data_IF_559752143045
#
_entry.id   IF_559752143045
#
_cell.length_a   1.000
_cell.length_b   1.000
_cell.length_c   1.000
_cell.angle_alpha   90.00
_cell.angle_beta   90.00
_cell.angle_gamma   90.00
#
_symmetry.space_group_name_H-M   'P 1'
#
loop_
_entity.id
_entity.type
_entity.pdbx_description
1 polymer ?
#
# COMPACT_ATOMS: atom_id res chain seq x y z
N UNK A 1 -3.76 -2.74 -0.41
CA UNK A 1 -4.09 -3.62 0.65
C UNK A 1 -3.54 -3.25 2.00
N UNK A 2 -4.34 -3.15 2.91
CA UNK A 2 -3.47 -2.20 3.93
C UNK A 2 -3.84 -3.35 5.53
N UNK A 3 -3.17 -3.67 6.11
CA UNK A 3 -3.28 -4.96 6.96
C UNK A 3 -4.29 -5.98 6.79
N UNK A 4 -3.65 -6.71 5.60
CA UNK A 4 -4.55 -7.60 4.92
C UNK A 4 -5.98 -7.33 4.25
N UNK A 5 -6.65 -6.11 4.46
CA UNK A 5 -7.89 -5.80 4.19
C UNK A 5 -7.53 -5.09 2.58
N UNK A 6 -8.11 -5.63 1.72
CA UNK A 6 -8.26 -4.89 0.48
C UNK A 6 -9.15 -3.09 0.43
N UNK A 7 -8.24 -2.43 -0.13
CA UNK A 7 -8.92 -0.87 0.43
C UNK A 7 -9.05 -0.02 -0.73
N UNK A 8 -8.68 -0.56 -1.85
CA UNK A 8 -8.74 0.09 -3.33
C UNK A 8 -8.14 -0.36 -4.34
N UNK A 9 -8.62 0.11 -5.77
CA UNK A 9 -7.83 -0.36 -6.93
C UNK A 9 -7.88 0.93 -7.85
N UNK A 10 -6.65 0.84 -8.51
CA UNK A 10 -6.37 2.37 -9.46
C UNK A 10 -6.19 3.58 -9.06
N UNK A 11 -6.77 4.19 -7.79
CA UNK A 11 -6.47 5.35 -7.39
C UNK A 11 -6.11 5.54 -5.63
N UNK A 12 -5.41 6.87 -5.50
CA UNK A 12 -5.34 7.22 -4.09
C UNK A 12 -7.16 7.11 -3.35
N UNK A 13 -7.08 6.68 -2.07
CA UNK A 13 -7.75 6.54 -1.20
C UNK A 13 -7.43 6.82 0.01
N UNK A 14 -8.30 8.39 0.61
CA UNK A 14 -8.50 8.29 2.13
C UNK A 14 -8.85 7.26 3.04
N UNK A 15 -7.89 6.67 3.53
CA UNK A 15 -8.72 5.52 5.25
C UNK A 15 -8.25 6.06 6.50
N UNK A 16 -9.05 6.32 6.85
CA UNK A 16 -9.25 6.22 8.51
C UNK A 16 -8.15 5.17 8.99
N UNK A 17 -7.15 5.52 9.61
CA UNK A 17 -6.19 4.39 10.28
C UNK A 17 -6.05 5.04 11.42
N UNK A 18 -6.02 3.88 12.48
CA UNK A 18 -5.51 3.99 13.76
C UNK A 18 -3.89 4.24 13.87
N UNK A 19 -4.11 4.95 14.24
CA UNK A 19 -2.49 5.79 15.49
C UNK A 19 -1.59 4.81 15.41
N UNK A 20 -0.67 4.51 14.56
CA UNK A 20 0.89 3.31 14.81
C UNK A 20 1.39 2.84 13.97
N UNK A 21 2.24 1.62 13.77
CA UNK A 21 2.48 0.63 12.80
C UNK A 21 1.41 0.13 12.06
N UNK A 22 1.45 0.51 10.64
CA UNK A 22 1.07 -0.17 9.76
C UNK A 22 1.25 -0.91 8.53
N UNK A 23 0.63 -2.21 8.37
CA UNK A 23 1.31 -2.78 7.16
C UNK A 23 0.76 -2.48 5.65
N UNK A 24 1.46 -1.84 5.08
CA UNK A 24 0.90 -1.37 3.54
C UNK A 24 1.27 -2.49 2.77
N UNK A 25 0.77 -2.96 1.82
CA UNK A 25 1.04 -3.81 0.64
C UNK A 25 -0.20 -3.70 -0.62
N UNK A 26 0.81 -3.47 -1.69
CA UNK A 26 0.37 -2.88 -2.96
C UNK A 26 0.07 -4.13 -3.90
N UNK A 27 -0.63 -4.90 -4.51
CA UNK A 27 -0.67 -5.58 -5.64
C UNK A 27 -1.37 -5.27 -6.48
N UNK A 28 -0.65 -6.01 -7.70
CA UNK A 28 -1.52 -5.79 -9.05
C UNK A 28 -0.59 -7.24 -9.51
N UNK A 29 -1.55 -7.92 -10.46
CA UNK A 29 -1.79 -9.03 -11.71
C UNK A 29 -0.34 -8.96 -12.44
N UNK A 30 0.62 -9.35 -12.76
CA UNK A 30 1.49 -9.48 -13.36
C UNK A 30 3.06 -8.79 -12.40
N UNK A 31 2.53 -8.12 -11.30
CA UNK A 31 3.89 -7.27 -11.11
C UNK A 31 4.19 -7.91 -9.47
N UNK A 32 5.28 -7.83 -8.83
CA UNK A 32 6.04 -8.01 -7.69
C UNK A 32 4.58 -6.98 -6.48
N UNK A 33 4.75 -7.93 -5.74
CA UNK A 33 3.97 -7.07 -4.32
C UNK A 33 4.84 -6.19 -3.95
N UNK A 34 4.37 -4.97 -3.41
CA UNK A 34 5.01 -4.11 -2.74
C UNK A 34 5.18 -3.74 -1.07
N UNK A 35 5.77 -3.70 -0.37
CA UNK A 35 5.30 -4.17 1.00
C UNK A 35 6.51 -3.42 1.95
N UNK A 36 5.52 -2.43 2.61
CA UNK A 36 6.05 -1.60 3.72
C UNK A 36 5.38 -1.08 4.53
N UNK A 37 6.32 -0.95 5.82
CA UNK A 37 5.42 -0.61 6.86
C UNK A 37 6.01 0.51 7.65
N UNK A 38 4.33 1.29 7.63
CA UNK A 38 4.64 2.70 7.76
C UNK A 38 4.13 3.31 9.12
N UNK A 39 4.53 4.47 9.70
CA UNK A 39 3.87 4.98 11.15
C UNK A 39 2.69 6.32 10.44
N UNK A 40 1.52 5.71 10.91
CA UNK A 40 0.74 6.84 10.99
C UNK A 40 0.56 7.17 12.39
N UNK A 41 0.60 8.67 12.33
CA UNK A 41 0.30 9.55 13.11
C UNK A 41 -1.10 10.89 13.54
N UNK A 42 -1.64 10.61 14.65
CA UNK A 42 -2.76 11.08 14.59
C UNK A 42 -2.71 12.26 13.88
N UNK A 43 -3.92 13.06 13.39
CA UNK A 43 -4.36 14.23 12.83
C UNK A 43 -3.16 14.62 11.88
N UNK A 44 -2.83 13.94 11.43
CA UNK A 44 -1.99 13.90 10.15
C UNK A 44 -2.08 12.95 8.67
N UNK A 45 -2.02 13.55 7.53
CA UNK A 45 -1.87 12.57 6.40
C UNK A 45 -0.68 12.33 5.87
N UNK A 46 -0.33 11.24 6.09
CA UNK A 46 0.87 10.42 5.43
C UNK A 46 0.69 10.24 3.48
N UNK A 47 1.29 11.02 2.90
CA UNK A 47 1.66 10.92 1.67
C UNK A 47 2.42 10.12 1.11
N UNK A 48 2.50 9.27 0.48
CA UNK A 48 3.43 7.97 -0.03
C UNK A 48 3.61 8.38 -1.89
N UNK A 49 2.98 9.27 -2.06
CA UNK A 49 3.46 9.68 -3.63
C UNK A 49 3.16 8.69 -4.54
N UNK A 50 3.82 8.30 -5.72
CA UNK A 50 3.71 7.43 -6.62
C UNK A 50 4.32 6.18 -5.97
N UNK A 51 3.61 5.10 -5.92
CA UNK A 51 4.58 3.96 -6.13
C UNK A 51 4.07 3.37 -7.45
N UNK A 52 5.44 2.89 -7.97
CA UNK A 52 5.72 2.07 -9.27
C UNK A 52 6.20 0.56 -8.63
N UNK A 53 5.00 -0.20 -8.95
CA UNK A 53 5.27 -2.44 -8.93
C UNK A 53 6.08 -2.33 -10.26
N UNK A 54 7.21 -3.25 -9.78
CA UNK A 54 8.26 -4.04 -10.96
C UNK A 54 7.17 -5.11 -11.08
N UNK A 55 7.64 -5.41 -12.68
CA UNK A 55 6.85 -6.25 -13.48
C UNK A 55 7.31 -7.78 -12.53
N UNK A 56 6.62 -8.56 -12.40
CA UNK A 56 6.84 -9.71 -11.22
C UNK A 56 7.37 -10.93 -12.28
N UNK A 57 8.79 -11.03 -12.29
CA UNK A 57 8.72 -12.06 -12.87
C UNK A 57 8.25 -13.26 -13.06
N UNK A 58 7.35 -13.00 -14.26
CA UNK A 58 7.29 -14.67 -14.48
C UNK A 58 8.01 -15.34 -15.08
N UNK A 59 8.92 -16.34 -14.31
CA UNK A 59 9.07 -17.48 -14.77
C UNK A 59 8.69 -18.27 -15.71
N UNK A 60 9.04 -18.42 -16.77
CA UNK A 60 8.45 -19.32 -17.66
C UNK A 60 9.30 -20.19 -17.69
#
# INVERSE_FOLDING_TARGET
>A
IVDGRRVGVGSAFDLPLGVGERRLEVRAPGFQAFDTMLVVTAGSTLSLGRITLRAGEQRQ
#
